data_IF_235786153062
#
_entry.id   IF_235786153062
#
_cell.length_a   1.000
_cell.length_b   1.000
_cell.length_c   1.000
_cell.angle_alpha   90.00
_cell.angle_beta   90.00
_cell.angle_gamma   90.00
#
_symmetry.space_group_name_H-M   'P 1'
#
loop_
_entity.id
_entity.type
_entity.pdbx_description
1 polymer ?
#
# COMPACT_ATOMS: atom_id res chain seq x y z
N UNK A 1 53.47 33.43 -33.31
CA UNK A 1 52.93 34.08 -32.36
C UNK A 1 51.75 34.06 -32.28
N UNK A 2 50.88 33.47 -30.51
CA UNK A 2 50.94 33.08 -29.38
C UNK A 2 50.07 33.08 -28.86
N UNK A 3 49.18 31.84 -28.09
CA UNK A 3 48.71 31.54 -27.31
C UNK A 3 47.20 32.76 -27.16
N UNK A 4 46.05 31.68 -26.87
CA UNK A 4 45.99 30.87 -25.24
C UNK A 4 44.90 30.41 -25.39
N UNK A 5 45.27 29.03 -24.19
CA UNK A 5 44.11 28.65 -23.21
C UNK A 5 43.87 29.26 -22.26
N UNK A 6 42.12 29.30 -21.91
CA UNK A 6 41.86 30.10 -21.38
C UNK A 6 40.59 29.14 -21.34
N UNK A 7 40.69 28.40 -19.78
CA UNK A 7 39.70 27.60 -19.45
C UNK A 7 38.78 28.53 -18.50
N UNK A 8 37.26 28.09 -18.19
CA UNK A 8 36.71 28.68 -17.19
C UNK A 8 35.47 27.09 -16.81
N UNK A 9 35.97 26.87 -15.59
CA UNK A 9 35.18 25.91 -14.87
C UNK A 9 33.88 26.90 -14.07
N UNK A 10 32.48 26.57 -14.28
CA UNK A 10 32.16 27.37 -13.66
C UNK A 10 30.76 25.71 -13.26
N UNK A 11 30.38 26.49 -12.20
CA UNK A 11 29.90 24.92 -11.15
C UNK A 11 28.18 24.96 -11.74
N UNK A 12 28.02 24.03 -11.28
CA UNK A 12 26.53 23.08 -11.55
C UNK A 12 26.18 23.51 -10.35
N UNK A 13 24.72 24.53 -10.35
CA UNK A 13 24.26 24.52 -9.23
C UNK A 13 22.89 23.08 -9.33
N UNK A 14 23.12 22.31 -8.85
CA UNK A 14 22.37 21.41 -8.38
C UNK A 14 20.95 21.72 -7.37
N UNK A 15 19.98 22.79 -8.02
CA UNK A 15 18.70 23.25 -7.11
C UNK A 15 18.10 21.73 -6.84
N UNK A 16 18.52 21.12 -5.48
CA UNK A 16 17.80 19.97 -4.89
C UNK A 16 16.70 20.60 -5.20
N UNK A 17 15.60 19.97 -5.77
CA UNK A 17 13.89 19.42 -5.68
C UNK A 17 13.84 19.24 -5.01
N UNK A 18 13.31 19.85 -3.61
CA UNK A 18 12.28 19.41 -2.34
C UNK A 18 11.40 18.55 -3.20
N UNK A 19 11.24 17.37 -3.53
CA UNK A 19 9.89 16.37 -4.36
C UNK A 19 9.02 16.48 -3.04
N UNK A 20 8.28 17.43 -2.27
CA UNK A 20 7.19 17.61 -1.71
C UNK A 20 6.49 16.31 -1.90
N UNK A 21 6.09 15.39 -0.99
CA UNK A 21 4.86 14.18 -1.67
C UNK A 21 3.68 14.92 -1.55
N UNK A 22 3.73 15.04 -3.22
CA UNK A 22 1.75 15.08 -3.21
C UNK A 22 0.76 13.96 -2.76
N UNK A 23 0.44 13.81 -1.52
CA UNK A 23 -0.57 13.57 -1.27
C UNK A 23 -1.35 12.54 -2.70
N UNK A 24 -1.50 11.57 -3.08
CA UNK A 24 -1.59 10.64 -3.93
C UNK A 24 -2.95 10.27 -3.13
N UNK A 25 -4.01 10.59 -3.62
CA UNK A 25 -5.67 10.58 -3.60
C UNK A 25 -6.08 8.90 -3.79
N UNK A 26 -6.37 8.51 -2.80
CA UNK A 26 -6.92 6.79 -2.62
C UNK A 26 -7.48 6.99 -3.94
N UNK A 27 -6.66 5.64 -5.02
CA UNK A 27 -7.72 5.26 -6.31
C UNK A 27 -8.41 4.16 -5.85
N UNK A 28 -9.20 3.49 -7.26
CA UNK A 28 -9.94 2.19 -6.92
C UNK A 28 -8.81 1.05 -7.19
N UNK A 29 -7.62 1.29 -7.41
CA UNK A 29 -6.69 0.14 -7.50
C UNK A 29 -6.26 -0.14 -5.50
N UNK A 30 -6.58 1.04 -4.68
CA UNK A 30 -6.08 1.07 -3.61
C UNK A 30 -6.90 0.42 -2.89
N UNK A 31 -8.29 0.47 -2.53
CA UNK A 31 -9.67 -0.40 -2.55
C UNK A 31 -9.31 -1.69 -3.06
N UNK A 32 -9.14 -2.23 -4.52
CA UNK A 32 -8.64 -3.77 -4.43
C UNK A 32 -7.68 -4.53 -3.75
N UNK A 33 -6.35 -3.52 -3.71
CA UNK A 33 -5.14 -3.89 -3.06
C UNK A 33 -5.60 -3.96 -1.47
N UNK A 34 -6.16 -3.22 -0.89
CA UNK A 34 -6.19 -3.13 0.66
C UNK A 34 -7.28 -4.45 0.86
N UNK A 35 -8.29 -4.42 0.25
CA UNK A 35 -9.33 -5.62 0.48
C UNK A 35 -8.13 -7.20 0.38
N UNK A 36 -7.55 -6.75 -0.69
CA UNK A 36 -6.32 -8.50 -0.61
C UNK A 36 -5.33 -8.39 0.50
N UNK A 37 -4.92 -7.13 0.54
CA UNK A 37 -4.24 -6.67 1.68
C UNK A 37 -4.67 -7.56 3.39
N UNK A 38 -6.18 -6.94 3.36
CA UNK A 38 -6.23 -7.53 4.61
C UNK A 38 -7.07 -8.76 4.38
N UNK A 39 -7.36 -9.63 3.72
CA UNK A 39 -7.75 -10.89 3.36
C UNK A 39 -6.46 -11.36 3.61
N UNK A 40 -5.45 -11.26 2.85
CA UNK A 40 -4.02 -12.37 3.41
C UNK A 40 -3.74 -12.21 4.79
N UNK A 41 -3.84 -11.25 5.61
CA UNK A 41 -3.08 -11.03 6.86
C UNK A 41 -4.11 -11.43 7.58
N UNK A 42 -6.05 -11.43 7.55
CA UNK A 42 -6.35 -11.61 8.49
C UNK A 42 -7.25 -13.24 8.43
N UNK A 43 -6.56 -14.10 7.12
CA UNK A 43 -6.94 -15.51 6.51
C UNK A 43 -8.24 -15.30 5.91
N UNK A 44 -9.14 -13.92 5.73
CA UNK A 44 -10.26 -13.46 5.38
C UNK A 44 -10.48 -13.93 3.81
N UNK A 45 -12.26 -14.18 3.29
CA UNK A 45 -11.90 -14.19 2.01
C UNK A 45 -12.80 -12.27 1.61
N UNK A 46 -11.96 -11.72 0.76
CA UNK A 46 -12.52 -10.41 -0.14
C UNK A 46 -14.04 -10.08 0.21
N UNK A 47 -14.88 -11.04 -0.02
CA UNK A 47 -16.69 -11.12 0.05
C UNK A 47 -16.94 -10.91 1.70
N UNK A 48 -15.62 -11.26 2.77
CA UNK A 48 -16.67 -10.70 3.99
C UNK A 48 -15.61 -9.63 4.19
N UNK A 49 -15.21 -8.53 3.69
CA UNK A 49 -14.80 -7.35 3.89
C UNK A 49 -15.12 -6.13 2.71
N UNK A 50 -16.16 -5.38 3.58
CA UNK A 50 -16.98 -4.06 2.85
C UNK A 50 -15.81 -2.79 3.28
N UNK A 51 -16.14 -2.02 2.35
CA UNK A 51 -15.13 -0.71 2.08
C UNK A 51 -16.47 -0.02 3.05
N UNK A 52 -16.11 1.07 4.07
CA UNK A 52 -17.24 1.39 5.24
C UNK A 52 -16.60 2.99 4.86
N UNK A 53 -15.62 3.69 4.22
CA UNK A 53 -15.03 4.57 3.92
C UNK A 53 -14.09 4.93 3.78
N UNK A 54 -13.46 5.91 2.88
CA UNK A 54 -12.13 6.36 2.00
C UNK A 54 -12.05 7.58 2.34
N UNK A 55 -11.08 8.05 2.80
CA UNK A 55 -10.02 9.64 3.17
C UNK A 55 -9.05 9.62 2.11
N UNK A 56 -8.54 10.41 2.30
CA UNK A 56 -6.94 11.44 1.80
C UNK A 56 -6.02 10.18 1.91
N UNK A 57 -6.03 9.43 3.37
CA UNK A 57 -5.15 8.83 3.79
C UNK A 57 -4.85 7.16 3.84
N UNK A 58 -6.27 6.62 3.61
CA UNK A 58 -7.03 5.28 4.06
C UNK A 58 -8.31 4.46 3.72
N UNK A 59 -8.30 3.73 3.03
CA UNK A 59 -9.85 2.90 3.39
C UNK A 59 -10.01 2.39 4.45
N UNK A 60 -11.13 2.21 4.85
CA UNK A 60 -11.60 1.71 6.20
C UNK A 60 -11.91 0.71 5.70
N UNK A 61 -11.97 -0.78 6.72
CA UNK A 61 -13.03 -2.09 5.85
C UNK A 61 -13.55 -2.32 6.98
N UNK A 62 -14.77 -2.54 7.04
CA UNK A 62 -15.16 -3.35 8.07
C UNK A 62 -15.71 -4.83 7.81
N UNK A 63 -15.24 -5.70 8.78
CA UNK A 63 -15.77 -7.34 8.88
C UNK A 63 -17.10 -7.56 8.26
N UNK A 64 -17.88 -8.43 7.54
CA UNK A 64 -19.50 -8.74 7.20
C UNK A 64 -19.22 -10.56 7.13
N UNK A 65 -20.09 -10.59 8.11
CA UNK A 65 -20.31 -12.10 8.29
C UNK A 65 -21.97 -12.06 8.23
N UNK A 66 -22.69 -13.14 7.67
CA UNK A 66 -23.62 -13.38 7.12
C UNK A 66 -24.51 -11.95 6.81
N UNK A 67 -24.03 -11.04 5.83
CA UNK A 67 -24.71 -10.10 5.76
C UNK A 67 -24.69 -8.71 6.60
N UNK A 68 -23.90 -9.45 8.13
CA UNK A 68 -23.67 -8.49 9.33
C UNK A 68 -22.68 -7.47 9.53
N UNK A 69 -22.25 -6.23 9.73
CA UNK A 69 -21.35 -5.51 9.86
C UNK A 69 -20.48 -6.19 11.37
N UNK A 70 -19.23 -6.41 11.44
CA UNK A 70 -19.19 -6.60 13.07
C UNK A 70 -18.39 -5.54 13.44
N UNK A 71 -18.09 -5.95 14.76
CA UNK A 71 -17.49 -4.27 15.56
C UNK A 71 -16.23 -4.17 15.21
N UNK A 72 -15.32 -4.88 14.65
CA UNK A 72 -14.26 -5.20 14.53
C UNK A 72 -13.84 -4.24 12.70
N UNK A 73 -12.89 -3.56 12.73
CA UNK A 73 -12.65 -2.72 11.43
C UNK A 73 -11.37 -2.58 11.08
N UNK A 74 -11.10 -2.63 9.71
CA UNK A 74 -9.68 -2.42 9.68
C UNK A 74 -8.89 -0.58 8.78
N UNK A 75 -8.21 -0.37 9.05
CA UNK A 75 -7.56 0.39 7.99
C UNK A 75 -6.43 0.40 7.39
N UNK A 76 -6.45 0.85 6.42
CA UNK A 76 -5.33 0.53 5.14
C UNK A 76 -5.16 1.37 4.21
N UNK A 77 -3.98 1.88 3.64
CA UNK A 77 -2.89 2.55 2.76
C UNK A 77 -2.31 2.00 1.92
N UNK A 78 -1.61 2.60 0.99
CA UNK A 78 -0.75 2.19 -0.06
C UNK A 78 0.00 3.13 -0.50
N UNK A 79 1.37 2.51 -0.15
CA UNK A 79 2.49 2.87 -0.20
C UNK A 79 3.51 1.76 -1.02
N UNK A 80 3.92 2.66 -2.25
CA UNK A 80 4.96 1.97 -3.26
C UNK A 80 4.38 0.62 -3.68
N UNK A 81 4.94 -0.09 -3.56
CA UNK A 81 4.78 -1.83 -3.29
C UNK A 81 4.46 -2.34 -2.10
N UNK A 82 4.00 -1.40 -1.13
CA UNK A 82 3.68 -2.02 0.46
C UNK A 82 1.79 -1.21 0.63
N UNK A 83 1.34 -2.47 1.18
CA UNK A 83 -0.08 -2.26 2.33
C UNK A 83 0.32 -1.93 3.27
N UNK A 84 0.34 -0.33 3.82
CA UNK A 84 0.60 -0.53 5.47
C UNK A 84 -1.31 -0.51 5.77
N UNK A 85 -1.22 -1.27 6.81
CA UNK A 85 -2.35 -1.63 7.84
C UNK A 85 -2.48 -1.58 8.93
N UNK A 86 -3.96 -1.62 9.58
CA UNK A 86 -3.88 -1.44 11.16
C UNK A 86 -5.50 -1.89 11.58
N UNK A 87 -5.83 -1.50 12.83
CA UNK A 87 -6.83 -1.99 13.61
C UNK A 87 -7.62 -0.72 12.98
N UNK A 88 -8.82 -0.60 13.14
CA UNK A 88 -9.22 1.11 12.53
C UNK A 88 -8.84 2.22 13.70
N UNK A 89 -8.96 1.83 15.22
CA UNK A 89 -8.78 2.69 16.02
C UNK A 89 -7.49 2.28 16.48
N UNK A 90 -6.56 1.36 16.08
CA UNK A 90 -5.46 0.87 16.66
C UNK A 90 -4.29 1.88 15.52
N UNK A 91 -2.96 1.65 16.31
CA UNK A 91 -2.06 1.84 15.22
C UNK A 91 -1.51 1.37 14.07
N UNK A 92 -0.94 1.89 13.27
CA UNK A 92 -0.42 0.99 12.02
C UNK A 92 0.78 0.40 12.16
N UNK A 93 0.82 -0.73 11.16
CA UNK A 93 1.74 -2.06 11.50
C UNK A 93 2.99 -1.34 10.90
N UNK A 94 3.53 -0.69 11.28
CA UNK A 94 5.38 -0.03 10.77
C UNK A 94 6.06 -0.33 11.88
N UNK A 95 6.41 -0.96 12.73
CA UNK A 95 7.38 -1.32 13.53
C UNK A 95 8.17 -2.34 13.05
N UNK A 96 9.67 -2.35 13.29
CA UNK A 96 10.41 -3.64 12.98
C UNK A 96 9.90 -4.64 12.51
N UNK A 97 9.43 -5.10 13.83
CA UNK A 97 9.06 -6.27 14.86
C UNK A 97 7.45 -6.70 13.60
N UNK A 98 6.88 -5.43 13.23
CA UNK A 98 5.47 -6.14 12.41
C UNK A 98 5.61 -6.78 10.73
N UNK A 99 4.90 -7.65 11.08
CA UNK A 99 4.77 -8.24 9.30
C UNK A 99 4.72 -7.35 8.65
N UNK A 100 5.62 -7.34 7.20
CA UNK A 100 5.59 -6.61 5.89
C UNK A 100 4.94 -7.26 5.26
N UNK A 101 3.48 -6.52 4.41
CA UNK A 101 2.76 -6.71 3.73
C UNK A 101 3.39 -5.88 2.12
N UNK A 102 3.20 -6.76 0.94
CA UNK A 102 3.92 -6.14 -0.46
C UNK A 102 2.78 -6.77 -1.58
N UNK A 103 2.26 -6.23 -2.45
CA UNK A 103 1.64 -6.56 -3.12
C UNK A 103 2.35 -6.60 -5.12
N UNK A 104 1.84 -7.59 -5.59
CA UNK A 104 2.39 -6.69 -7.54
C UNK A 104 0.79 -7.48 -8.06
N UNK A 105 0.88 -6.15 -8.90
CA UNK A 105 -0.58 -6.51 -10.40
C UNK A 105 0.78 -6.96 -11.15
N UNK A 106 0.01 -7.71 -12.38
CA UNK A 106 0.07 -8.40 -13.35
C UNK A 106 -1.04 -8.80 -14.15
N UNK A 107 -1.45 -8.07 -15.32
CA UNK A 107 -3.12 -7.83 -15.67
C UNK A 107 -3.74 -7.87 -14.91
N UNK A 108 -4.87 -9.03 -15.02
CA UNK A 108 -6.07 -9.14 -13.87
C UNK A 108 -5.18 -9.13 -12.62
N UNK A 109 -4.25 -10.21 -12.54
CA UNK A 109 -4.06 -10.57 -11.04
C UNK A 109 -3.43 -9.84 -10.17
N UNK A 110 -3.63 -10.02 -8.73
CA UNK A 110 -2.98 -9.04 -7.50
C UNK A 110 -2.85 -10.37 -7.11
N UNK A 111 -1.71 -10.50 -6.71
CA UNK A 111 -0.27 -10.79 -5.75
C UNK A 111 -0.14 -10.20 -4.48
N UNK A 112 -0.78 -11.02 -2.86
CA UNK A 112 -0.11 -10.05 -2.04
C UNK A 112 0.60 -11.07 -1.15
N UNK A 113 1.88 -10.44 -0.75
CA UNK A 113 2.48 -11.42 0.21
C UNK A 113 2.97 -10.87 1.82
N UNK A 114 2.34 -11.49 2.74
CA UNK A 114 2.74 -11.26 4.66
C UNK A 114 4.13 -11.12 4.34
N UNK A 115 5.21 -10.99 4.82
CA UNK A 115 6.47 -11.32 5.37
C UNK A 115 6.52 -11.10 7.00
N UNK A 116 7.02 -12.22 7.84
CA UNK A 116 6.74 -11.95 9.28
C UNK A 116 8.32 -12.03 9.88
N UNK A 117 8.60 -11.28 11.07
CA UNK A 117 10.15 -10.36 11.24
C UNK A 117 10.77 -12.31 11.41
N UNK A 118 10.53 -12.96 12.11
CA UNK A 118 10.60 -14.14 12.62
C UNK A 118 11.19 -15.60 11.17
N UNK A 119 10.41 -14.69 10.27
CA UNK A 119 10.70 -15.61 8.79
C UNK A 119 9.26 -16.39 9.26
N UNK A 120 9.21 -17.24 7.53
CA UNK A 120 8.20 -17.23 6.90
C UNK A 120 7.36 -16.32 6.51
N UNK A 121 6.27 -16.71 4.95
CA UNK A 121 5.21 -15.99 4.50
C UNK A 121 4.40 -16.33 4.05
N UNK A 122 3.41 -15.40 3.69
CA UNK A 122 2.11 -16.17 3.15
C UNK A 122 1.99 -15.33 2.27
N UNK A 123 1.63 -16.24 1.02
CA UNK A 123 1.19 -15.66 -0.69
C UNK A 123 -0.37 -15.82 -0.73
N UNK A 124 -1.21 -14.93 -1.04
CA UNK A 124 -2.37 -14.96 -1.65
C UNK A 124 -2.42 -14.38 -3.15
N UNK A 125 -3.40 -15.09 -4.18
CA UNK A 125 -3.84 -14.20 -5.67
C UNK A 125 -5.52 -14.33 -5.39
N UNK A 126 -5.49 -12.90 -6.35
CA UNK A 126 -6.49 -12.85 -6.34
C UNK A 126 -6.94 -12.08 -7.92
N UNK A 127 -7.99 -12.34 -8.52
CA UNK A 127 -8.73 -11.98 -9.61
C UNK A 127 -8.76 -10.18 -9.27
N UNK A 128 -8.65 -8.95 -9.98
CA UNK A 128 -9.24 -7.59 -9.91
C UNK A 128 -10.45 -7.43 -9.47
N UNK A 129 -11.29 -8.22 -10.43
CA UNK A 129 -12.56 -8.92 -10.87
C UNK A 129 -13.27 -8.99 -9.52
N UNK A 130 -12.89 -10.41 -8.98
CA UNK A 130 -13.20 -11.02 -7.54
C UNK A 130 -12.85 -10.10 -6.37
N UNK A 131 -12.34 -9.04 -6.46
CA UNK A 131 -12.01 -8.30 -5.03
C UNK A 131 -13.21 -6.62 -5.47
N UNK A 132 -14.38 -6.87 -6.15
CA UNK A 132 -15.06 -6.02 -6.69
C UNK A 132 -14.46 -4.49 -6.76
N UNK A 133 -15.13 -3.39 -6.73
CA UNK A 133 -14.69 -1.91 -6.84
C UNK A 133 -14.82 -1.41 -5.34
#
# INVERSE_FOLDING_TARGET
MKFAFGGLLAAGVLLSGCAGITGKDIGQNDVQICKAGISTVMKRKPAHLAVKDQDKQAVYLAIVENGVEQKWGYKCRVEGDRVVWGAENGRWMTDRKDATVTYKVEGDTLTVMQMFYQGGRRVKTFSLEGLGK
#
